data_IF_101813973666
#
_entry.id   IF_101813973666
#
_cell.length_a   1.000
_cell.length_b   1.000
_cell.length_c   1.000
_cell.angle_alpha   90.00
_cell.angle_beta   90.00
_cell.angle_gamma   90.00
#
_symmetry.space_group_name_H-M   'P 1'
#
loop_
_entity.id
_entity.type
_entity.pdbx_description
1 polymer ?
#
# COMPACT_ATOMS: atom_id res chain seq x y z
N UNK A 1 51.83 -7.66 39.30
CA UNK A 1 51.19 -6.23 39.30
C UNK A 1 51.54 -5.58 38.03
N UNK A 2 50.20 -5.04 37.85
CA UNK A 2 49.03 -5.00 36.64
C UNK A 2 50.38 -4.80 35.81
N UNK A 3 49.95 -5.52 34.27
CA UNK A 3 49.89 -5.25 32.76
C UNK A 3 48.45 -4.23 32.14
N UNK A 4 49.12 -2.77 32.08
CA UNK A 4 48.00 -2.05 31.33
C UNK A 4 47.42 -3.29 29.91
N UNK A 5 46.23 -3.82 30.31
CA UNK A 5 45.19 -4.39 28.90
C UNK A 5 44.52 -2.95 28.74
N UNK A 6 45.12 -2.28 27.43
CA UNK A 6 43.90 -1.40 26.81
C UNK A 6 42.88 -2.30 26.73
N UNK A 7 41.45 -1.22 27.04
CA UNK A 7 39.87 -1.62 26.48
C UNK A 7 40.29 -2.18 25.06
N UNK A 8 39.61 -2.77 24.90
CA UNK A 8 39.46 -3.91 23.56
C UNK A 8 38.81 -3.15 22.50
N UNK A 9 39.53 -3.64 21.33
CA UNK A 9 39.63 -2.55 20.24
C UNK A 9 37.61 -2.53 19.60
N UNK A 10 37.43 -1.30 19.31
CA UNK A 10 36.22 -0.85 18.77
C UNK A 10 35.90 -1.86 17.49
N UNK A 11 34.97 -2.45 17.09
CA UNK A 11 34.93 -3.30 16.24
C UNK A 11 34.63 -2.43 14.61
N UNK A 12 35.65 -1.92 14.26
CA UNK A 12 36.06 -1.52 12.89
C UNK A 12 35.33 -2.54 12.13
N UNK A 13 33.86 -2.38 11.46
CA UNK A 13 33.83 -2.54 9.72
C UNK A 13 34.07 -2.21 8.58
N UNK A 14 35.60 -2.34 8.05
CA UNK A 14 36.22 -1.57 6.48
C UNK A 14 35.87 -2.63 6.14
N UNK A 15 34.14 -2.45 4.87
CA UNK A 15 34.26 -3.35 3.50
C UNK A 15 34.18 -2.47 2.62
N UNK A 16 34.67 -2.60 1.13
CA UNK A 16 34.21 -1.89 0.03
C UNK A 16 32.67 -2.22 -0.45
N UNK A 17 31.98 -1.45 -0.27
CA UNK A 17 30.43 -1.67 -0.51
C UNK A 17 30.54 -1.13 -1.94
N UNK A 18 30.35 -1.91 -2.95
CA UNK A 18 29.89 -1.95 -4.26
C UNK A 18 28.86 -1.55 -4.52
N UNK A 19 28.60 0.05 -4.88
CA UNK A 19 27.33 0.38 -5.46
C UNK A 19 26.53 -0.75 -6.61
N UNK A 20 25.98 -0.93 -6.47
CA UNK A 20 24.70 -1.92 -7.37
C UNK A 20 23.71 -1.17 -8.16
N UNK A 21 22.75 -1.85 -9.00
CA UNK A 21 22.03 -0.60 -9.65
C UNK A 21 20.67 -0.19 -8.57
N UNK A 22 20.82 -1.61 -7.73
CA UNK A 22 19.45 -1.44 -6.92
C UNK A 22 19.91 -0.63 -5.35
N UNK A 23 20.91 -0.18 -4.97
CA UNK A 23 21.37 0.81 -4.06
C UNK A 23 22.20 0.15 -3.34
N UNK A 24 22.92 0.77 -2.07
CA UNK A 24 23.67 0.28 -1.20
C UNK A 24 23.32 -1.08 -0.84
N UNK A 25 24.04 -2.02 -0.63
CA UNK A 25 23.76 -3.67 -0.31
C UNK A 25 24.37 -3.61 0.92
N UNK A 26 23.82 -3.76 2.09
CA UNK A 26 25.15 -4.11 3.27
C UNK A 26 25.40 -5.75 3.30
N UNK A 27 26.75 -5.61 3.85
CA UNK A 27 26.69 -7.29 3.76
C UNK A 27 25.94 -7.98 5.15
N UNK A 28 26.18 -9.64 5.00
CA UNK A 28 24.78 -10.59 5.86
C UNK A 28 25.26 -9.73 7.14
N UNK A 29 26.60 -10.26 7.59
CA UNK A 29 27.33 -9.85 9.02
C UNK A 29 26.57 -8.62 9.22
N UNK A 30 26.44 -7.65 8.61
CA UNK A 30 26.28 -6.33 9.44
C UNK A 30 24.58 -6.06 9.31
N UNK A 31 24.29 -6.67 8.00
CA UNK A 31 22.19 -6.48 8.20
C UNK A 31 22.10 -7.78 10.08
N UNK A 32 22.79 -8.57 10.34
CA UNK A 32 22.38 -9.20 11.26
C UNK A 32 22.87 -8.55 12.80
N UNK A 33 23.67 -7.87 12.75
CA UNK A 33 24.30 -6.69 14.19
C UNK A 33 23.46 -5.31 14.17
N UNK A 34 22.82 -4.78 12.29
CA UNK A 34 22.10 -3.72 12.49
C UNK A 34 20.60 -3.56 12.83
N UNK A 35 20.07 -5.08 12.45
CA UNK A 35 18.40 -5.41 12.51
C UNK A 35 17.90 -6.03 13.15
N UNK A 36 18.66 -6.47 14.18
CA UNK A 36 18.59 -7.50 15.75
C UNK A 36 17.19 -7.18 15.95
N UNK A 37 15.75 -7.78 15.91
CA UNK A 37 15.05 -6.93 16.60
C UNK A 37 15.23 -6.56 18.28
N UNK A 38 16.11 -7.47 18.95
CA UNK A 38 16.20 -7.55 20.51
C UNK A 38 16.91 -6.61 20.80
N UNK A 39 17.55 -5.83 19.67
CA UNK A 39 18.83 -4.51 20.50
C UNK A 39 18.42 -3.16 19.23
N UNK A 40 18.15 -2.19 19.79
CA UNK A 40 18.26 -1.12 19.38
C UNK A 40 20.11 -0.74 18.79
N UNK A 41 20.48 -0.44 18.12
CA UNK A 41 21.71 0.07 17.43
C UNK A 41 21.72 1.05 16.61
N UNK A 42 22.44 1.95 17.55
CA UNK A 42 22.63 3.19 16.56
C UNK A 42 24.32 3.47 16.07
N UNK A 43 23.90 3.93 14.80
CA UNK A 43 25.47 3.72 14.10
C UNK A 43 24.80 5.40 13.18
N UNK A 44 26.71 5.34 12.76
CA UNK A 44 26.61 6.70 12.15
C UNK A 44 27.15 6.10 10.67
N UNK A 45 26.88 6.78 9.55
CA UNK A 45 27.28 6.68 8.00
C UNK A 45 28.00 7.61 7.57
N UNK A 46 29.71 7.53 7.47
CA UNK A 46 30.74 8.45 7.50
C UNK A 46 30.61 7.94 5.57
N UNK A 47 30.37 9.40 4.67
CA UNK A 47 30.52 9.22 2.93
C UNK A 47 31.65 9.79 2.96
N UNK A 48 33.17 9.70 2.54
CA UNK A 48 33.93 10.46 2.18
C UNK A 48 33.73 11.50 1.29
N UNK A 49 34.31 12.50 0.94
CA UNK A 49 34.28 13.64 -0.39
C UNK A 49 34.70 12.51 -1.34
N UNK A 50 35.84 11.59 -1.39
CA UNK A 50 36.27 10.92 -2.48
C UNK A 50 35.09 9.23 -2.23
N UNK A 51 33.95 9.04 -3.33
CA UNK A 51 33.21 8.26 -3.20
C UNK A 51 34.01 6.90 -3.63
N UNK A 52 34.81 6.23 -2.77
CA UNK A 52 35.68 4.64 -2.99
C UNK A 52 35.52 3.98 -2.07
N UNK A 53 34.68 4.32 -0.70
CA UNK A 53 34.40 3.89 0.47
C UNK A 53 32.82 4.35 1.38
N UNK A 54 32.57 3.57 2.25
CA UNK A 54 31.61 4.40 3.14
C UNK A 54 31.89 3.51 4.37
N UNK A 55 32.12 4.38 5.37
CA UNK A 55 32.20 3.88 6.68
C UNK A 55 31.31 4.40 7.57
N UNK A 56 31.11 2.71 8.46
CA UNK A 56 29.97 2.57 9.32
C UNK A 56 30.30 2.64 10.38
N UNK A 57 29.78 3.14 11.67
CA UNK A 57 30.77 3.53 12.77
C UNK A 57 29.47 3.46 13.74
N UNK A 58 29.44 2.18 14.83
CA UNK A 58 28.07 1.91 15.76
C UNK A 58 28.58 2.49 16.80
N UNK A 59 27.78 3.60 17.29
CA UNK A 59 27.38 4.14 18.21
C UNK A 59 27.08 3.74 19.88
N UNK A 60 27.28 4.11 20.59
CA UNK A 60 27.06 4.05 21.97
C UNK A 60 25.47 4.92 22.27
N UNK A 61 24.83 4.46 23.30
CA UNK A 61 23.52 5.26 23.57
C UNK A 61 24.07 6.54 24.21
N UNK A 62 25.10 6.87 24.81
CA UNK A 62 25.55 8.06 24.86
C UNK A 62 26.03 8.89 24.14
N UNK A 63 26.95 8.20 23.05
CA UNK A 63 27.45 8.86 21.73
C UNK A 63 25.63 9.83 20.89
N UNK A 64 24.79 8.47 20.66
CA UNK A 64 23.84 8.88 20.11
C UNK A 64 22.76 10.12 20.70
N UNK A 65 22.84 10.20 21.80
CA UNK A 65 21.87 11.06 22.98
C UNK A 65 22.78 12.45 22.54
N UNK A 66 24.05 12.49 22.71
CA UNK A 66 24.93 13.72 22.30
C UNK A 66 24.95 14.29 20.77
N UNK A 67 25.00 13.49 19.96
CA UNK A 67 24.65 13.91 18.65
C UNK A 67 23.54 14.21 18.26
N UNK A 68 22.54 13.99 19.00
CA UNK A 68 20.76 14.67 18.78
C UNK A 68 21.02 15.59 19.49
N UNK A 69 21.71 16.49 20.56
CA UNK A 69 21.76 17.67 21.26
C UNK A 69 22.44 18.26 20.24
N UNK A 70 23.95 18.08 19.36
CA UNK A 70 24.65 19.14 18.63
C UNK A 70 23.91 19.48 16.61
N UNK A 71 22.60 18.12 16.96
CA UNK A 71 21.71 18.48 15.64
C UNK A 71 20.48 19.92 15.45
N UNK A 72 20.79 20.07 17.33
CA UNK A 72 19.27 20.99 17.27
C UNK A 72 19.67 22.37 17.64
N UNK A 73 21.38 22.87 17.84
CA UNK A 73 22.13 23.76 18.16
C UNK A 73 22.82 24.34 17.07
N UNK A 74 23.03 23.51 16.27
CA UNK A 74 23.88 23.58 14.95
C UNK A 74 23.13 24.70 13.89
N UNK A 75 21.52 24.91 13.60
CA UNK A 75 21.19 25.57 12.65
C UNK A 75 21.79 26.70 12.87
N UNK A 76 22.45 27.46 11.16
CA UNK A 76 22.55 29.02 11.60
C UNK A 76 21.71 29.74 11.34
N UNK A 77 21.48 30.50 12.37
CA UNK A 77 20.19 31.59 11.73
C UNK A 77 20.48 32.71 10.65
N UNK A 78 20.41 32.33 9.45
CA UNK A 78 20.40 33.52 8.51
C UNK A 78 19.50 34.47 8.79
N UNK A 79 19.79 36.09 8.62
CA UNK A 79 19.12 36.93 9.58
C UNK A 79 18.11 37.39 8.36
N UNK A 80 16.91 37.49 8.78
CA UNK A 80 16.04 38.06 7.68
C UNK A 80 15.78 39.48 7.44
N UNK A 81 16.01 39.84 5.95
CA UNK A 81 15.57 41.29 5.73
C UNK A 81 14.27 41.05 5.88
N UNK A 82 14.00 42.36 6.59
CA UNK A 82 12.58 42.61 7.09
C UNK A 82 11.69 43.42 6.11
N UNK A 83 10.57 42.82 5.48
CA UNK A 83 9.33 43.44 4.73
C UNK A 83 7.82 43.31 5.66
N UNK A 84 7.12 44.13 5.82
CA UNK A 84 6.30 43.73 6.52
C UNK A 84 4.89 43.02 6.66
N UNK A 85 4.56 42.26 7.75
CA UNK A 85 3.43 41.23 8.30
C UNK A 85 2.35 41.38 7.76
N UNK A 86 2.02 40.56 6.64
CA UNK A 86 0.30 39.98 6.95
C UNK A 86 0.39 38.90 7.76
N UNK A 87 -0.89 39.27 8.82
CA UNK A 87 -0.93 38.45 10.19
C UNK A 87 -1.71 37.29 9.46
N UNK A 88 -0.89 36.48 9.37
CA UNK A 88 -1.46 34.81 9.13
C UNK A 88 -1.79 34.23 10.76
N UNK A 89 -2.93 33.67 10.44
CA UNK A 89 -3.34 33.29 11.64
C UNK A 89 -2.94 31.36 12.26
N UNK A 90 -3.35 31.71 13.62
CA UNK A 90 -2.76 29.98 13.97
C UNK A 90 -2.77 29.06 13.33
N UNK A 91 -0.99 28.64 13.35
CA UNK A 91 -0.90 27.05 12.90
C UNK A 91 -1.42 26.18 13.28
N UNK A 92 -2.40 25.85 12.32
CA UNK A 92 -3.25 24.43 12.65
C UNK A 92 -1.66 23.43 12.03
N UNK A 93 -1.94 22.12 12.59
CA UNK A 93 -1.10 20.64 12.61
C UNK A 93 -0.96 20.71 11.11
N UNK A 94 0.70 20.75 11.04
CA UNK A 94 1.09 20.64 9.44
C UNK A 94 0.31 19.49 9.24
N UNK A 95 -0.64 19.80 8.35
CA UNK A 95 -1.18 18.45 7.31
C UNK A 95 -0.19 18.33 5.97
N UNK A 96 0.76 16.81 6.27
CA UNK A 96 1.45 16.39 5.22
C UNK A 96 1.68 15.55 4.18
N UNK A 97 1.72 15.44 2.93
CA UNK A 97 1.98 14.37 2.14
C UNK A 97 2.22 13.08 2.31
N UNK A 98 1.53 11.75 2.33
CA UNK A 98 2.64 10.36 2.93
C UNK A 98 3.19 9.47 1.38
N UNK A 99 4.33 10.39 1.46
CA UNK A 99 4.95 9.86 0.39
C UNK A 99 5.50 8.22 0.59
N UNK A 100 5.40 7.66 1.25
CA UNK A 100 5.46 5.84 1.27
C UNK A 100 3.99 5.30 0.46
N UNK A 101 2.94 5.94 0.99
CA UNK A 101 1.73 5.33 0.15
C UNK A 101 1.84 5.59 -1.15
N UNK A 102 2.30 6.69 -1.31
CA UNK A 102 2.54 7.10 -2.93
C UNK A 102 3.00 6.37 -3.81
N UNK A 103 4.24 6.84 -3.88
CA UNK A 103 5.25 5.95 -4.30
C UNK A 103 5.69 4.69 -4.25
N UNK A 104 4.82 3.54 -3.79
CA UNK A 104 5.14 2.28 -3.77
C UNK A 104 5.54 1.67 -4.59
N UNK A 105 5.59 1.68 -5.71
CA UNK A 105 6.37 1.60 -6.91
C UNK A 105 7.43 2.38 -7.70
N UNK A 106 8.97 2.26 -7.35
CA UNK A 106 9.99 3.15 -7.89
C UNK A 106 10.18 3.19 -9.46
N UNK A 107 10.23 4.16 -9.92
CA UNK A 107 10.08 4.43 -11.58
C UNK A 107 10.54 6.13 -11.52
N UNK A 108 11.24 6.02 -13.10
CA UNK A 108 12.38 7.10 -13.08
C UNK A 108 12.39 8.30 -12.81
N UNK A 109 11.07 9.00 -12.57
CA UNK A 109 10.76 10.32 -12.76
C UNK A 109 10.14 10.74 -11.56
N UNK A 110 10.72 9.64 -10.43
CA UNK A 110 10.00 10.07 -9.31
C UNK A 110 10.43 11.35 -8.52
N UNK A 111 11.12 11.54 -8.23
CA UNK A 111 12.39 12.42 -7.65
C UNK A 111 11.80 13.74 -8.22
N UNK A 112 11.62 14.43 -9.62
CA UNK A 112 11.36 15.49 -10.44
C UNK A 112 9.85 15.71 -10.33
N UNK A 113 8.81 14.72 -9.87
CA UNK A 113 6.95 14.80 -9.91
C UNK A 113 7.26 14.91 -8.47
N UNK A 114 7.61 14.24 -7.26
CA UNK A 114 7.52 14.62 -6.51
C UNK A 114 7.06 16.19 -5.70
N UNK A 115 7.98 16.86 -5.99
CA UNK A 115 7.83 18.36 -5.22
C UNK A 115 6.47 18.89 -6.21
N UNK A 116 6.68 18.69 -7.54
CA UNK A 116 5.29 18.71 -7.83
C UNK A 116 3.65 18.85 -7.31
N UNK A 117 4.01 17.17 -7.01
CA UNK A 117 2.52 16.60 -6.23
C UNK A 117 2.50 17.04 -5.11
N UNK A 118 3.98 17.14 -4.40
CA UNK A 118 3.59 18.22 -2.95
C UNK A 118 3.45 19.38 -3.01
N UNK A 119 3.42 20.11 -3.94
CA UNK A 119 2.45 21.96 -4.20
C UNK A 119 0.98 21.11 -4.89
N UNK A 120 0.49 20.10 -5.24
CA UNK A 120 -0.49 19.86 -5.61
C UNK A 120 -1.06 19.54 -4.17
N UNK A 121 -0.39 18.57 -3.57
CA UNK A 121 -1.50 18.42 -2.07
C UNK A 121 -1.47 19.90 -1.22
N UNK A 122 -0.65 21.13 -1.16
CA UNK A 122 -0.62 22.14 -0.53
C UNK A 122 -2.04 22.85 -1.26
N UNK A 123 -1.75 22.86 -2.42
CA UNK A 123 -2.81 23.61 -2.81
C UNK A 123 -4.87 23.36 -2.62
N UNK A 124 -4.67 22.18 -2.18
CA UNK A 124 -5.41 21.42 -2.26
C UNK A 124 -5.78 21.57 -0.56
N UNK A 125 -4.96 21.76 0.48
CA UNK A 125 -4.81 22.38 1.66
C UNK A 125 -5.09 23.72 2.00
N UNK A 126 -4.88 25.00 0.86
CA UNK A 126 -5.78 26.58 0.39
C UNK A 126 -6.77 26.26 0.82
N UNK A 127 -7.53 27.71 1.76
CA UNK A 127 -8.57 28.27 2.05
C UNK A 127 -8.96 29.57 1.22
N UNK A 128 -9.31 29.61 -0.13
CA UNK A 128 -10.17 28.82 -1.02
C UNK A 128 -9.62 27.75 -1.75
N UNK A 129 -10.12 26.41 -1.54
CA UNK A 129 -9.36 25.23 -2.50
C UNK A 129 -8.82 25.76 -4.08
N UNK A 130 -7.52 25.80 -4.35
CA UNK A 130 -7.43 26.27 -5.69
C UNK A 130 -7.06 25.18 -6.70
N UNK A 131 -8.34 24.92 -7.02
CA UNK A 131 -8.51 23.42 -7.60
C UNK A 131 -8.12 23.82 -9.25
N UNK A 132 -7.77 24.52 -9.57
CA UNK A 132 -7.14 25.07 -10.98
C UNK A 132 -6.10 24.43 -11.21
N UNK A 133 -5.08 25.75 -10.05
CA UNK A 133 -3.77 25.12 -10.29
C UNK A 133 -3.55 23.72 -10.20
N UNK A 134 -4.30 23.40 -8.63
CA UNK A 134 -3.77 22.10 -8.69
C UNK A 134 -4.03 21.10 -9.56
N UNK A 135 -5.02 21.33 -10.34
CA UNK A 135 -5.38 20.08 -11.27
C UNK A 135 -4.76 20.46 -12.79
N UNK A 136 -4.08 21.58 -12.91
CA UNK A 136 -3.12 21.86 -14.20
C UNK A 136 -1.78 21.30 -13.70
N UNK A 137 -1.42 21.29 -12.62
CA UNK A 137 -0.12 20.71 -12.56
C UNK A 137 -0.03 19.12 -12.03
N UNK A 138 -1.31 18.43 -11.79
CA UNK A 138 -1.47 16.87 -12.05
C UNK A 138 -1.28 17.09 -13.86
N UNK A 139 -2.49 17.57 -14.36
CA UNK A 139 -2.23 17.01 -15.76
C UNK A 139 -0.78 17.52 -16.26
N UNK A 140 0.10 18.53 -15.59
CA UNK A 140 1.18 18.77 -16.22
C UNK A 140 2.57 17.86 -15.98
N UNK A 141 2.38 17.20 -14.81
CA UNK A 141 3.09 15.58 -14.48
C UNK A 141 2.64 14.34 -14.93
N UNK A 142 1.10 14.40 -15.57
CA UNK A 142 0.38 13.01 -16.32
C UNK A 142 0.97 13.33 -17.98
N UNK A 143 1.46 14.59 -18.42
CA UNK A 143 1.95 14.70 -20.00
C UNK A 143 3.72 15.24 -20.18
N UNK A 144 3.96 15.20 -18.62
CA UNK A 144 5.57 16.22 -19.24
C UNK A 144 6.38 15.18 -18.92
N UNK A 145 5.97 13.96 -17.76
CA UNK A 145 6.57 12.52 -17.83
C UNK A 145 5.86 11.51 -18.21
N UNK A 146 5.64 11.04 -18.87
CA UNK A 146 5.42 9.68 -19.54
C UNK A 146 6.75 9.66 -20.39
N UNK A 147 6.82 8.57 -20.45
CA UNK A 147 7.70 7.81 -20.62
C UNK A 147 7.72 6.86 -21.91
N UNK A 148 8.34 6.69 -23.06
CA UNK A 148 8.10 5.57 -24.04
C UNK A 148 7.77 4.23 -23.40
N UNK A 149 8.01 3.44 -22.05
CA UNK A 149 7.90 2.51 -21.18
C UNK A 149 6.15 2.55 -20.40
N UNK A 150 5.40 1.87 -20.99
CA UNK A 150 4.33 1.28 -20.84
C UNK A 150 4.23 1.09 -19.54
N UNK A 151 4.93 0.71 -18.42
CA UNK A 151 5.43 0.21 -17.06
C UNK A 151 5.61 1.13 -16.47
N UNK A 152 6.25 2.09 -16.79
CA UNK A 152 6.68 3.65 -16.15
C UNK A 152 6.05 4.37 -16.06
N UNK A 153 5.03 4.27 -16.99
CA UNK A 153 4.02 5.33 -17.09
C UNK A 153 2.78 4.87 -16.09
N UNK A 154 2.35 3.24 -15.47
CA UNK A 154 1.67 2.65 -15.34
C UNK A 154 1.62 2.99 -13.81
N UNK A 155 2.96 3.38 -13.13
CA UNK A 155 3.31 2.80 -11.61
C UNK A 155 3.14 4.84 -11.68
N UNK A 156 3.65 6.05 -12.69
CA UNK A 156 3.00 6.72 -12.50
C UNK A 156 1.90 7.45 -12.21
N UNK A 157 0.79 6.75 -13.19
CA UNK A 157 -0.50 6.42 -12.95
C UNK A 157 -1.23 6.67 -11.56
N UNK A 158 -0.31 5.54 -11.02
CA UNK A 158 -1.03 4.46 -10.23
C UNK A 158 -0.59 5.63 -8.81
N UNK A 159 0.88 6.29 -8.52
CA UNK A 159 0.98 6.95 -7.71
C UNK A 159 0.40 8.43 -8.08
N UNK A 160 -0.12 8.50 -8.73
CA UNK A 160 -1.18 10.07 -8.93
C UNK A 160 -2.29 9.71 -8.04
N UNK A 161 -2.70 8.42 -8.56
CA UNK A 161 -4.06 7.96 -8.04
C UNK A 161 -4.27 8.00 -6.64
N UNK A 162 -3.05 7.02 -6.00
CA UNK A 162 -3.15 7.62 -4.58
C UNK A 162 -2.93 8.73 -3.75
N UNK A 163 -2.28 9.69 -4.50
CA UNK A 163 -2.44 10.72 -3.70
C UNK A 163 -3.68 11.81 -3.59
N UNK A 164 -4.09 11.24 -4.99
CA UNK A 164 -5.94 12.00 -5.51
C UNK A 164 -6.83 11.37 -4.52
N UNK A 165 -6.35 10.03 -3.89
CA UNK A 165 -7.21 9.42 -3.43
C UNK A 165 -7.06 10.02 -1.80
N UNK A 166 -5.84 10.24 -1.30
CA UNK A 166 -5.56 10.84 -0.26
C UNK A 166 -5.88 12.38 0.46
N UNK A 167 -6.20 12.64 -0.87
CA UNK A 167 -7.07 14.42 -0.98
C UNK A 167 -8.58 14.20 -1.35
N UNK A 168 -8.96 13.41 -1.68
CA UNK A 168 -10.80 13.35 -1.48
C UNK A 168 -11.15 12.72 -0.06
N UNK A 169 -10.19 11.49 0.76
CA UNK A 169 -10.26 11.72 2.11
C UNK A 169 -9.87 12.97 3.09
N UNK A 170 -9.13 13.11 2.94
CA UNK A 170 -8.45 14.30 4.04
C UNK A 170 -9.22 15.73 3.44
N UNK A 171 -9.70 16.20 2.20
CA UNK A 171 -10.07 17.43 1.44
C UNK A 171 -11.75 17.38 0.81
N UNK A 172 -12.33 16.44 1.21
CA UNK A 172 -13.76 16.40 1.01
C UNK A 172 -14.10 16.48 -0.64
N UNK A 173 -13.20 16.00 -1.52
CA UNK A 173 -12.87 16.04 -2.81
C UNK A 173 -13.66 15.34 -3.67
N UNK A 174 -15.18 14.51 -3.17
CA UNK A 174 -15.46 13.68 -3.86
C UNK A 174 -15.77 13.16 -5.46
N UNK A 175 -15.69 14.60 -6.15
CA UNK A 175 -15.77 14.70 -7.60
C UNK A 175 -14.33 14.05 -8.10
N UNK A 176 -13.45 14.25 -7.27
CA UNK A 176 -12.22 13.61 -8.24
C UNK A 176 -12.40 12.03 -8.42
N UNK A 177 -12.96 11.10 -7.94
CA UNK A 177 -13.12 9.57 -8.23
C UNK A 177 -13.78 9.85 -10.00
N UNK A 178 -14.58 10.47 -10.40
CA UNK A 178 -15.14 10.80 -11.49
C UNK A 178 -13.72 10.93 -12.53
N UNK A 179 -13.61 11.63 -12.09
CA UNK A 179 -12.22 11.78 -12.60
C UNK A 179 -10.89 11.61 -13.12
N UNK A 180 -10.36 10.60 -12.05
CA UNK A 180 -9.91 9.54 -11.97
C UNK A 180 -10.17 8.65 -12.62
N UNK A 181 -11.04 8.32 -12.75
CA UNK A 181 -11.38 6.70 -13.42
C UNK A 181 -11.92 7.44 -14.95
N UNK A 182 -12.07 8.75 -15.04
CA UNK A 182 -12.12 8.91 -16.76
C UNK A 182 -10.91 9.26 -17.23
N UNK A 183 -10.34 9.71 -17.03
CA UNK A 183 -8.72 10.73 -16.94
C UNK A 183 -7.56 9.89 -16.79
N UNK A 184 -7.47 9.26 -16.06
CA UNK A 184 -6.24 8.52 -15.29
C UNK A 184 -6.03 7.19 -15.64
N UNK A 185 -7.42 6.34 -15.09
CA UNK A 185 -7.47 4.71 -15.11
C UNK A 185 -7.43 4.49 -16.60
N UNK A 186 -7.93 4.87 -17.61
CA UNK A 186 -7.86 4.11 -18.98
C UNK A 186 -6.79 4.27 -19.30
N UNK A 187 -5.84 4.87 -19.08
CA UNK A 187 -4.22 5.31 -19.77
C UNK A 187 -3.53 3.97 -18.71
N UNK A 188 -3.75 3.15 -17.85
CA UNK A 188 -2.91 2.36 -17.17
C UNK A 188 -3.21 1.00 -18.15
N UNK A 189 -1.96 0.42 -19.11
CA UNK A 189 -1.68 -0.39 -19.80
C UNK A 189 -1.39 -1.62 -19.26
N UNK A 190 -0.81 -1.54 -17.58
CA UNK A 190 -0.39 -2.66 -16.92
C UNK A 190 -2.09 -3.08 -16.34
N UNK A 191 -2.78 -4.66 -16.86
CA UNK A 191 -3.43 -5.22 -16.32
C UNK A 191 -3.71 -5.00 -14.64
N UNK A 192 -2.45 -5.89 -13.93
CA UNK A 192 -2.22 -5.26 -12.75
C UNK A 192 -2.64 -4.48 -12.03
N UNK A 193 -1.49 -3.16 -12.35
CA UNK A 193 -2.00 -1.72 -11.80
C UNK A 193 -3.32 -0.97 -11.95
N UNK A 194 -3.74 -1.66 -13.15
CA UNK A 194 -4.76 -1.26 -14.08
C UNK A 194 -6.45 -2.04 -12.99
N UNK A 195 -6.26 -2.81 -12.42
CA UNK A 195 -7.01 -3.72 -11.11
C UNK A 195 -7.09 -2.78 -9.77
N UNK A 196 -5.38 -2.83 -9.73
CA UNK A 196 -4.83 -2.11 -8.21
C UNK A 196 -5.49 -0.57 -8.41
N UNK A 197 -5.80 -0.01 -9.57
CA UNK A 197 -6.45 1.51 -9.51
C UNK A 197 -7.83 1.68 -9.26
N UNK A 198 -8.30 0.45 -9.23
CA UNK A 198 -9.75 0.50 -9.33
C UNK A 198 -10.18 -0.10 -8.34
N UNK A 199 -9.40 -1.06 -7.60
CA UNK A 199 -9.95 -1.17 -6.24
C UNK A 199 -9.94 -0.48 -5.49
N UNK A 200 -8.27 0.34 -5.44
CA UNK A 200 -8.73 1.54 -4.84
C UNK A 200 -9.65 2.82 -4.74
N UNK A 201 -10.31 3.12 -6.11
CA UNK A 201 -11.22 3.86 -6.43
C UNK A 201 -12.66 3.04 -5.36
N UNK A 202 -12.93 1.97 -5.47
CA UNK A 202 -13.79 0.92 -4.40
C UNK A 202 -13.64 1.24 -3.25
N UNK A 203 -12.82 1.13 -2.75
CA UNK A 203 -12.46 1.49 -0.74
C UNK A 203 -12.88 2.72 -1.06
N UNK A 204 -12.15 3.90 -1.11
CA UNK A 204 -12.29 5.23 -1.26
C UNK A 204 -14.14 5.90 -1.52
N UNK A 205 -14.50 4.74 -2.45
CA UNK A 205 -15.99 5.01 -2.98
C UNK A 205 -17.33 4.51 -1.63
N UNK A 206 -16.69 3.21 -1.39
CA UNK A 206 -17.67 2.74 -0.15
C UNK A 206 -17.24 3.65 1.43
N UNK A 207 -15.97 4.06 1.63
CA UNK A 207 -15.96 4.74 2.46
C UNK A 207 -16.85 5.92 2.68
N UNK A 208 -16.72 6.99 1.62
CA UNK A 208 -17.28 7.83 1.58
C UNK A 208 -19.02 7.49 0.71
N UNK A 209 -19.54 6.88 0.88
CA UNK A 209 -20.75 6.21 0.82
C UNK A 209 -21.33 6.51 -0.48
N UNK A 210 -20.35 6.50 -2.08
CA UNK A 210 -20.87 6.65 -3.00
C UNK A 210 -21.06 5.24 -3.69
N UNK A 211 -21.95 4.76 -3.18
CA UNK A 211 -22.47 3.22 -3.40
C UNK A 211 -22.87 3.04 -5.21
N UNK A 212 -23.18 3.79 -5.94
CA UNK A 212 -23.59 3.83 -7.61
C UNK A 212 -21.75 3.61 -7.91
N UNK A 213 -21.11 4.35 -7.80
CA UNK A 213 -19.16 4.25 -8.01
C UNK A 213 -18.88 3.21 -7.80
N UNK A 214 -19.06 2.75 -6.40
CA UNK A 214 -18.72 1.16 -5.77
C UNK A 214 -19.22 0.41 -6.77
N UNK A 215 -20.07 0.28 -7.30
CA UNK A 215 -21.08 -1.04 -7.65
C UNK A 215 -20.49 -1.49 -9.46
N UNK A 216 -20.25 0.30 -9.92
CA UNK A 216 -19.79 0.25 -11.19
C UNK A 216 -18.15 -0.25 -11.37
N UNK A 217 -17.23 0.22 -10.03
CA UNK A 217 -15.81 -0.23 -9.58
C UNK A 217 -15.89 -2.04 -9.73
N UNK A 218 -17.09 -2.24 -8.74
CA UNK A 218 -16.89 -3.76 -8.77
C UNK A 218 -16.87 -4.49 -9.88
N UNK A 219 -17.91 -3.98 -10.58
CA UNK A 219 -18.17 -4.92 -11.83
C UNK A 219 -16.82 -4.58 -13.17
N UNK A 220 -16.26 -3.46 -12.69
CA UNK A 220 -14.88 -3.54 -13.45
C UNK A 220 -13.16 -4.65 -13.09
N UNK A 221 -13.92 -4.32 -11.72
CA UNK A 221 -12.93 -5.82 -11.18
C UNK A 221 -13.47 -6.81 -11.54
N UNK A 222 -14.63 -7.26 -11.24
CA UNK A 222 -15.10 -8.82 -12.04
C UNK A 222 -14.92 -8.69 -13.68
N UNK A 223 -15.41 -7.86 -14.39
CA UNK A 223 -14.81 -8.16 -15.57
C UNK A 223 -13.51 -8.61 -16.12
N UNK A 224 -12.44 -7.88 -14.75
CA UNK A 224 -10.69 -8.12 -15.48
C UNK A 224 -10.58 -9.32 -14.81
N UNK A 225 -11.68 -10.02 -13.76
CA UNK A 225 -11.21 -10.78 -13.27
C UNK A 225 -11.73 -12.34 -14.04
N UNK A 226 -13.18 -12.07 -15.41
CA UNK A 226 -13.46 -13.09 -15.87
C UNK A 226 -12.39 -12.72 -17.27
N UNK A 227 -11.79 -11.75 -17.50
CA UNK A 227 -10.76 -12.06 -18.62
C UNK A 227 -9.66 -12.90 -18.43
N UNK A 228 -9.88 -13.75 -17.09
CA UNK A 228 -8.18 -14.39 -17.14
C UNK A 228 -9.04 -16.04 -17.94
N UNK A 229 -8.21 -16.48 -18.70
CA UNK A 229 -8.62 -18.22 -18.84
C UNK A 229 -8.51 -18.86 -17.67
N UNK A 230 -9.29 -19.76 -17.52
CA UNK A 230 -9.71 -20.81 -16.16
C UNK A 230 -8.34 -21.69 -16.12
N UNK A 231 -7.89 -21.51 -16.69
CA UNK A 231 -6.80 -22.29 -16.32
C UNK A 231 -5.19 -21.47 -15.49
N UNK A 232 -5.85 -19.89 -15.44
CA UNK A 232 -4.79 -19.11 -14.41
C UNK A 232 -5.71 -18.90 -13.34
N UNK A 233 -5.83 -20.08 -12.57
CA UNK A 233 -6.90 -20.22 -11.37
C UNK A 233 -5.93 -18.85 -10.19
N UNK A 234 -4.89 -19.75 -10.17
CA UNK A 234 -4.13 -18.65 -9.13
C UNK A 234 -4.32 -17.08 -9.29
N UNK A 235 -4.49 -16.51 -10.58
CA UNK A 235 -4.59 -14.84 -11.06
C UNK A 235 -6.30 -14.52 -10.52
N UNK A 236 -6.94 -15.22 -10.79
CA UNK A 236 -8.88 -15.42 -10.63
C UNK A 236 -8.66 -15.07 -9.18
N UNK A 237 -8.31 -16.26 -8.51
CA UNK A 237 -8.39 -15.89 -6.94
C UNK A 237 -7.80 -14.86 -6.15
N UNK A 238 -6.75 -14.87 -6.82
CA UNK A 238 -5.57 -13.52 -6.01
C UNK A 238 -6.31 -12.57 -6.46
N UNK A 239 -7.24 -11.74 -7.48
CA UNK A 239 -8.50 -10.98 -7.74
C UNK A 239 -9.07 -11.03 -6.96
N UNK A 240 -9.98 -11.99 -6.75
CA UNK A 240 -10.98 -11.88 -6.08
C UNK A 240 -10.89 -12.07 -4.48
N UNK A 241 -9.23 -12.33 -3.62
CA UNK A 241 -8.93 -12.07 -2.57
C UNK A 241 -8.69 -10.68 -2.52
N UNK A 242 -7.78 -9.86 -3.14
CA UNK A 242 -7.66 -8.32 -3.54
C UNK A 242 -9.25 -7.53 -3.22
N UNK A 243 -9.88 -8.15 -4.12
CA UNK A 243 -11.69 -7.36 -3.91
C UNK A 243 -12.02 -7.45 -2.51
N UNK A 244 -12.38 -9.37 -2.13
CA UNK A 244 -12.70 -9.02 -0.97
C UNK A 244 -11.91 -8.13 -0.02
N UNK A 245 -10.61 -8.39 0.10
CA UNK A 245 -10.38 -7.45 1.37
C UNK A 245 -10.56 -6.35 1.13
N UNK A 246 -11.01 -5.42 0.20
CA UNK A 246 -11.04 -4.09 -0.25
C UNK A 246 -12.66 -4.14 0.29
N UNK A 247 -13.30 -4.62 0.42
CA UNK A 247 -15.00 -4.55 0.40
C UNK A 247 -15.04 -5.11 2.16
N UNK A 248 -14.56 -6.27 2.59
CA UNK A 248 -14.32 -6.70 4.48
C UNK A 248 -14.42 -5.43 5.26
N UNK A 249 -15.10 -5.61 6.18
CA UNK A 249 -15.57 -4.25 7.02
C UNK A 249 -15.87 -3.14 6.46
N UNK A 250 -16.14 -2.96 5.47
CA UNK A 250 -16.90 -1.56 5.21
C UNK A 250 -18.48 -1.77 4.75
N UNK A 251 -19.02 -1.04 4.89
CA UNK A 251 -20.82 -0.81 4.70
C UNK A 251 -20.94 -0.93 3.14
N UNK A 252 -21.52 -1.72 2.62
CA UNK A 252 -22.18 -1.91 1.49
C UNK A 252 -23.60 -2.18 1.24
N UNK A 253 -23.99 -2.19 0.22
CA UNK A 253 -25.03 -2.35 -0.53
C UNK A 253 -25.51 -3.77 -0.53
N UNK A 254 -27.00 -4.23 -0.32
CA UNK A 254 -27.23 -5.32 -0.58
C UNK A 254 -27.08 -6.22 -1.81
N UNK A 255 -27.36 -5.04 -3.04
CA UNK A 255 -26.68 -5.05 -4.44
C UNK A 255 -25.45 -5.62 -4.57
N UNK A 256 -24.78 -5.25 -3.45
CA UNK A 256 -22.95 -5.32 -3.88
C UNK A 256 -22.73 -6.81 -3.44
N UNK A 257 -23.08 -6.87 -2.32
CA UNK A 257 -23.63 -8.37 -1.78
C UNK A 257 -23.68 -9.32 -2.58
N UNK A 258 -24.79 -9.42 -3.17
CA UNK A 258 -25.73 -10.40 -3.92
C UNK A 258 -24.80 -10.53 -5.11
N UNK A 259 -24.14 -9.15 -5.72
CA UNK A 259 -23.19 -9.72 -6.71
C UNK A 259 -22.16 -10.43 -6.78
N UNK A 260 -21.20 -10.12 -5.34
CA UNK A 260 -20.34 -10.78 -5.12
C UNK A 260 -19.84 -12.68 -4.52
N UNK A 261 -21.75 -12.29 -4.13
CA UNK A 261 -21.91 -13.48 -3.98
C UNK A 261 -21.96 -14.72 -4.71
N UNK A 262 -22.92 -14.19 -5.75
CA UNK A 262 -23.26 -15.28 -7.31
C UNK A 262 -21.82 -14.66 -7.84
N UNK A 263 -20.97 -14.57 -8.08
CA UNK A 263 -19.63 -14.49 -8.73
C UNK A 263 -18.51 -15.14 -8.13
N UNK A 264 -18.48 -15.33 -6.93
CA UNK A 264 -18.06 -16.42 -6.28
C UNK A 264 -18.21 -17.77 -6.13
N UNK A 265 -19.97 -17.89 -6.48
CA UNK A 265 -20.52 -19.19 -6.31
C UNK A 265 -20.24 -19.60 -7.30
N UNK A 266 -20.50 -18.83 -8.99
CA UNK A 266 -20.06 -19.17 -10.21
C UNK A 266 -18.90 -19.80 -10.58
N UNK A 267 -17.61 -19.13 -9.88
CA UNK A 267 -16.08 -19.53 -9.80
C UNK A 267 -16.19 -20.98 -9.22
N UNK A 268 -16.92 -21.23 -7.82
CA UNK A 268 -16.70 -22.23 -7.34
C UNK A 268 -17.51 -23.38 -7.97
N UNK A 269 -18.78 -23.65 -8.62
CA UNK A 269 -19.01 -24.61 -9.05
C UNK A 269 -18.44 -25.57 -10.69
N UNK A 270 -17.42 -24.87 -11.14
CA UNK A 270 -16.68 -25.36 -11.79
C UNK A 270 -15.10 -25.79 -11.84
N UNK A 271 -14.75 -25.49 -10.18
CA UNK A 271 -13.38 -25.92 -9.69
C UNK A 271 -13.24 -27.38 -9.23
N UNK A 272 -12.69 -28.30 -9.26
CA UNK A 272 -12.37 -29.58 -8.81
C UNK A 272 -11.32 -29.61 -7.62
N UNK A 273 -10.63 -28.69 -7.64
CA UNK A 273 -9.11 -28.39 -6.70
C UNK A 273 -9.67 -28.26 -5.10
N UNK A 274 -9.50 -28.83 -4.40
CA UNK A 274 -9.72 -28.69 -3.23
C UNK A 274 -9.07 -27.06 -2.28
N UNK A 275 -7.88 -26.71 -2.69
CA UNK A 275 -7.73 -25.38 -2.22
C UNK A 275 -8.10 -24.63 -2.93
N UNK A 276 -8.66 -24.20 -3.98
CA UNK A 276 -8.89 -23.09 -4.44
C UNK A 276 -10.72 -23.07 -3.79
N UNK A 277 -11.45 -24.52 -3.92
CA UNK A 277 -12.48 -24.45 -2.76
C UNK A 277 -12.43 -24.25 -1.40
N UNK A 278 -11.69 -24.33 -0.81
CA UNK A 278 -11.50 -23.93 0.33
C UNK A 278 -11.54 -22.61 0.82
N UNK A 279 -10.39 -21.56 -0.35
CA UNK A 279 -10.56 -20.23 -0.84
C UNK A 279 -11.55 -19.31 -0.78
N UNK A 280 -12.59 -20.18 -1.54
CA UNK A 280 -14.10 -19.67 -1.76
C UNK A 280 -14.72 -19.60 -0.42
N UNK A 281 -14.82 -20.50 0.45
CA UNK A 281 -15.19 -20.50 1.91
C UNK A 281 -14.64 -19.70 2.81
N UNK A 282 -13.50 -19.32 2.72
CA UNK A 282 -12.75 -18.19 3.35
C UNK A 282 -13.24 -16.89 2.72
N UNK A 283 -13.63 -16.52 1.52
CA UNK A 283 -13.97 -15.52 0.84
C UNK A 283 -15.69 -15.20 1.63
N UNK A 284 -16.09 -16.29 1.26
CA UNK A 284 -17.25 -16.05 1.60
C UNK A 284 -17.45 -15.83 3.51
N UNK A 285 -16.65 -16.32 4.01
CA UNK A 285 -16.87 -15.91 5.50
C UNK A 285 -16.06 -14.87 5.72
N UNK A 286 -15.22 -13.88 4.85
CA UNK A 286 -14.59 -12.85 4.69
C UNK A 286 -15.60 -11.64 4.60
N UNK A 287 -16.74 -12.45 3.49
CA UNK A 287 -18.19 -11.61 3.69
C UNK A 287 -19.20 -11.26 4.50
N UNK A 288 -18.87 -12.23 5.43
CA UNK A 288 -20.65 -12.57 5.97
C UNK A 288 -21.51 -13.46 5.88
N UNK A 289 -21.15 -14.67 4.59
CA UNK A 289 -21.65 -15.53 4.43
C UNK A 289 -21.49 -16.69 4.98
N UNK A 290 -22.06 -16.52 6.60
CA UNK A 290 -21.48 -17.43 7.41
C UNK A 290 -22.31 -18.80 7.11
N UNK A 291 -23.46 -19.27 6.31
CA UNK A 291 -24.02 -20.63 6.47
C UNK A 291 -23.67 -20.85 4.97
N UNK A 292 -23.51 -20.60 4.23
CA UNK A 292 -23.07 -20.77 3.02
C UNK A 292 -22.06 -21.47 3.07
N UNK A 293 -20.92 -20.37 3.78
CA UNK A 293 -19.21 -21.08 4.07
C UNK A 293 -19.75 -22.24 4.54
N UNK A 294 -20.18 -22.40 5.67
CA UNK A 294 -20.43 -23.52 6.59
C UNK A 294 -20.91 -24.81 5.57
N UNK A 295 -22.03 -24.96 5.18
CA UNK A 295 -22.69 -25.48 3.88
C UNK A 295 -21.78 -26.16 3.35
N UNK A 296 -20.82 -24.86 2.71
CA UNK A 296 -19.79 -25.20 1.34
C UNK A 296 -18.51 -26.24 1.95
N UNK A 297 -17.84 -25.32 3.06
CA UNK A 297 -17.25 -26.59 4.15
C UNK A 297 -17.66 -28.03 4.23
N UNK A 298 -18.57 -28.03 4.83
CA UNK A 298 -19.46 -29.29 4.87
C UNK A 298 -18.93 -30.29 3.66
N UNK A 299 -19.52 -29.73 2.54
CA UNK A 299 -19.94 -30.59 1.61
C UNK A 299 -18.28 -31.00 1.00
N UNK A 300 -17.31 -29.89 1.23
CA UNK A 300 -16.11 -30.17 0.97
C UNK A 300 -14.95 -31.68 1.81
N UNK A 301 -15.83 -31.51 3.02
CA UNK A 301 -15.13 -31.92 4.49
C UNK A 301 -15.87 -33.47 3.98
N UNK A 302 -17.13 -33.56 3.36
CA UNK A 302 -17.47 -35.05 3.47
C UNK A 302 -16.99 -35.72 1.80
N UNK A 303 -16.64 -34.98 0.87
CA UNK A 303 -15.61 -35.33 -0.33
C UNK A 303 -14.53 -35.97 0.00
N UNK A 304 -13.38 -34.92 0.56
CA UNK A 304 -12.32 -35.49 0.98
C UNK A 304 -11.83 -36.45 1.32
N UNK A 305 -10.78 -37.59 0.63
CA UNK A 305 -10.29 -38.68 1.54
C UNK A 305 -9.93 -38.52 3.20
N UNK A 306 -10.19 -39.71 3.93
CA UNK A 306 -9.56 -39.33 5.17
C UNK A 306 -8.64 -38.68 5.91
N UNK A 307 -7.33 -39.17 4.75
CA UNK A 307 -5.61 -39.37 4.62
C UNK A 307 -5.69 -37.87 4.46
N UNK A 308 -6.69 -36.95 3.64
CA UNK A 308 -6.07 -36.47 2.89
C UNK A 308 -5.75 -35.07 3.88
N UNK A 309 -4.23 -34.53 3.54
CA UNK A 309 -4.09 -33.25 4.42
C UNK A 309 -4.33 -31.94 4.76
N UNK A 310 -5.81 -31.95 3.73
CA UNK A 310 -6.91 -30.61 4.02
C UNK A 310 -7.80 -31.23 4.62
N UNK A 311 -8.15 -32.08 5.12
CA UNK A 311 -9.33 -32.87 6.71
C UNK A 311 -8.68 -32.17 7.39
N UNK A 312 -7.75 -31.88 8.09
CA UNK A 312 -7.88 -31.34 9.29
C UNK A 312 -7.77 -29.65 9.13
N UNK A 313 -7.43 -29.10 7.94
CA UNK A 313 -7.69 -27.26 7.91
C UNK A 313 -9.27 -27.15 7.45
N UNK A 314 -9.80 -28.39 6.79
CA UNK A 314 -11.29 -27.98 6.83
C UNK A 314 -12.28 -28.28 7.65
N UNK A 315 -12.05 -29.09 8.78
CA UNK A 315 -12.53 -29.45 10.15
C UNK A 315 -12.14 -27.92 10.81
N UNK A 316 -10.95 -27.34 11.00
CA UNK A 316 -11.17 -25.93 12.22
C UNK A 316 -11.98 -25.34 10.76
N UNK A 317 -12.07 -25.02 9.72
CA UNK A 317 -12.70 -23.89 8.96
C UNK A 317 -14.57 -23.77 9.19
N UNK A 318 -14.29 -25.44 9.44
CA UNK A 318 -16.21 -26.38 10.10
C UNK A 318 -16.38 -25.64 11.11
N UNK A 319 -15.27 -25.86 11.96
CA UNK A 319 -15.14 -25.89 13.65
C UNK A 319 -15.63 -24.07 13.80
N UNK A 320 -14.95 -23.17 13.19
CA UNK A 320 -15.20 -21.87 12.88
C UNK A 320 -16.14 -21.02 12.83
N UNK A 321 -16.83 -21.64 11.54
CA UNK A 321 -18.09 -20.89 11.48
C UNK A 321 -19.30 -21.47 12.25
N UNK A 322 -19.42 -23.05 12.59
CA UNK A 322 -20.43 -23.29 13.51
C UNK A 322 -20.25 -22.48 14.65
N UNK A 323 -19.31 -21.86 14.98
CA UNK A 323 -19.51 -20.62 16.07
C UNK A 323 -19.76 -19.44 15.94
N UNK A 324 -19.54 -19.23 14.56
CA UNK A 324 -19.30 -17.43 14.12
C UNK A 324 -21.10 -17.38 14.32
N UNK A 325 -20.94 -15.62 14.45
CA UNK A 325 -22.60 -15.40 14.62
C UNK A 325 -22.83 -15.52 12.99
N UNK A 326 -24.39 -15.85 13.11
CA UNK A 326 -25.13 -15.68 11.82
C UNK A 326 -25.63 -14.62 12.02
N UNK A 327 -24.90 -14.00 10.45
CA UNK A 327 -25.24 -12.83 9.67
C UNK A 327 -26.07 -12.44 8.48
N UNK A 328 -26.80 -13.57 8.41
CA UNK A 328 -27.04 -13.43 6.64
C UNK A 328 -28.53 -13.54 7.16
N UNK A 329 -28.88 -11.90 7.78
CA UNK A 329 -29.97 -11.08 7.44
C UNK A 329 -29.99 -10.42 6.49
N UNK A 330 -28.94 -10.50 5.42
CA UNK A 330 -28.67 -9.77 4.00
C UNK A 330 -29.40 -10.80 3.08
N UNK A 331 -30.79 -10.64 2.77
CA UNK A 331 -31.18 -11.19 1.93
C UNK A 331 -30.74 -12.29 0.96
N UNK A 332 -32.10 -13.80 1.27
CA UNK A 332 -32.10 -14.45 0.12
C UNK A 332 -32.45 -14.21 -1.50
#
# INVERSE_FOLDING_TARGET
>A
MAQDKRPEEEVFFEDIIKKTKTGITFPKELREVLFNEEIETFFRIIVPKEKDKIILEILTDEEAENQNVKIKESKPKTPKNITPKTKDEETSKKIAPNWGEYFIYEFKSREKIQPILESVFYKFAETPINMEDAMGRIKYALVSFLSGTKTENAKLYFSIIKLLIDIIERFDQPNLIDWIFEKIVPNIESKFLYEQAILELLEVSLKIKRYEKAELFIFYVLKNIDDYPRSELYNIFNSFKQLVKKVRFIERTDKIDLLLKEKLMEYGEGIEDSDYKIQIVEFLEDLSYIELAYRLAKAIQKSLPADSVKVNEIRKIVKRLYTAPITEDKIN
#
